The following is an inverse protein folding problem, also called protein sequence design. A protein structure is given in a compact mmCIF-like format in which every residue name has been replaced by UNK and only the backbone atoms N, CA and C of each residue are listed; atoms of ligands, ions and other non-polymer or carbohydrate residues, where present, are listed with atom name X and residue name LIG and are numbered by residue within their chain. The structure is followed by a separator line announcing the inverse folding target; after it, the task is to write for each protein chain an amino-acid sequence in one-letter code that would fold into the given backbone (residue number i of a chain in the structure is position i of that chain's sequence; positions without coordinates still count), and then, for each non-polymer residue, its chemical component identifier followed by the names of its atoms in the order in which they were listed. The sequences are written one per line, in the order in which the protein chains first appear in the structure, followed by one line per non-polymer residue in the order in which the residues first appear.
data_IF_267648251126
#
_entry.id   IF_267648251126
#
_cell.length_a   1.000
_cell.length_b   1.000
_cell.length_c   1.000
_cell.angle_alpha   90.00
_cell.angle_beta   90.00
_cell.angle_gamma   90.00
#
_symmetry.space_group_name_H-M   'P 1'
#
loop_
_entity.id
_entity.type
_entity.pdbx_description
1 polymer ?
#
# COMPACT_ATOMS: atom_id res chain seq x y z
N UNK A 1 -8.82 -4.33 7.47
CA UNK A 1 -9.68 -2.54 8.09
C UNK A 1 -9.08 -1.93 9.81
N UNK A 2 -8.81 -3.58 10.33
CA UNK A 2 -8.70 -3.13 12.39
C UNK A 2 -7.46 -2.08 12.06
N UNK A 3 -5.80 -2.26 11.24
CA UNK A 3 -5.20 -1.61 11.91
C UNK A 3 -5.33 0.09 11.42
N UNK A 4 -6.43 0.63 10.25
CA UNK A 4 -6.72 1.77 9.51
C UNK A 4 -8.05 2.29 10.75
N UNK A 5 -8.66 1.62 11.15
CA UNK A 5 -9.60 1.77 12.38
C UNK A 5 -9.15 2.40 13.08
N UNK A 6 -8.12 1.60 14.05
CA UNK A 6 -7.16 2.17 14.89
C UNK A 6 -6.32 3.13 15.22
N UNK A 7 -5.59 3.29 13.86
CA UNK A 7 -4.82 4.31 13.73
C UNK A 7 -6.18 6.09 13.42
N UNK A 8 -6.64 6.01 13.06
CA UNK A 8 -7.76 6.66 12.76
C UNK A 8 -8.69 6.97 14.66
N UNK A 9 -8.91 6.39 14.63
CA UNK A 9 -9.60 6.46 16.45
C UNK A 9 -8.75 6.92 17.18
N UNK A 10 -6.97 6.48 16.87
CA UNK A 10 -5.89 6.71 17.96
C UNK A 10 -5.72 8.52 17.49
N UNK A 11 -5.77 8.97 16.75
CA UNK A 11 -5.40 10.19 16.17
C UNK A 11 -6.73 11.13 16.49
N UNK A 12 -7.70 10.86 16.13
CA UNK A 12 -9.26 11.25 16.86
C UNK A 12 -9.84 10.46 17.32
N UNK A 13 -9.92 10.43 19.13
CA UNK A 13 -10.85 9.56 19.28
C UNK A 13 -12.36 9.93 19.54
N UNK A 14 -12.60 10.92 19.37
CA UNK A 14 -14.09 11.45 19.34
C UNK A 14 -14.63 10.72 18.30
N UNK A 15 -13.87 9.97 17.29
CA UNK A 15 -14.86 9.22 15.95
C UNK A 15 -15.03 7.91 16.79
N UNK A 16 -14.94 7.24 18.00
CA UNK A 16 -15.27 6.25 18.42
C UNK A 16 -16.56 6.17 18.22
N UNK A 17 -17.12 6.98 17.94
CA UNK A 17 -18.71 7.05 18.32
C UNK A 17 -19.41 6.40 16.69
N UNK A 18 -18.86 6.41 15.57
CA UNK A 18 -19.62 5.99 14.71
C UNK A 18 -18.94 4.40 14.82
N UNK A 19 -18.08 3.91 15.75
CA UNK A 19 -18.28 2.35 15.64
C UNK A 19 -19.29 1.98 16.59
N UNK A 20 -19.47 3.10 18.29
CA UNK A 20 -20.39 2.33 19.16
C UNK A 20 -21.36 1.66 18.79
N UNK A 21 -22.35 2.00 17.62
CA UNK A 21 -23.32 1.27 17.29
C UNK A 21 -23.57 -0.41 16.48
N UNK A 22 -22.61 -0.21 15.71
CA UNK A 22 -22.07 -1.62 15.32
C UNK A 22 -21.17 -2.37 16.40
N UNK A 23 -20.80 -2.09 17.36
CA UNK A 23 -19.84 -2.73 18.36
C UNK A 23 -21.34 -3.45 19.31
N UNK A 24 -22.24 -2.67 19.35
CA UNK A 24 -22.79 -2.77 20.81
C UNK A 24 -23.80 -3.98 20.20
N UNK A 25 -24.54 -3.76 18.68
CA UNK A 25 -24.80 -5.05 17.87
C UNK A 25 -24.26 -6.41 17.84
N UNK A 26 -22.58 -5.94 17.17
CA UNK A 26 -21.68 -7.53 16.85
C UNK A 26 -21.05 -7.90 18.00
N UNK A 27 -21.03 -6.88 18.97
CA UNK A 27 -19.57 -7.31 19.91
C UNK A 27 -18.52 -7.81 19.22
N UNK A 28 -17.76 -8.37 19.85
CA UNK A 28 -16.49 -8.46 19.27
C UNK A 28 -16.18 -9.49 17.97
N UNK A 29 -17.35 -10.02 17.30
CA UNK A 29 -17.59 -10.32 16.05
C UNK A 29 -17.72 -9.28 14.74
N UNK A 30 -17.50 -7.79 15.27
CA UNK A 30 -17.51 -6.43 14.44
C UNK A 30 -16.16 -6.59 13.69
N UNK A 31 -15.46 -7.67 14.56
CA UNK A 31 -13.76 -7.32 13.88
C UNK A 31 -13.57 -8.23 13.10
N UNK A 32 -14.89 -9.32 12.52
CA UNK A 32 -14.57 -10.64 11.41
C UNK A 32 -15.62 -10.07 10.19
N UNK A 33 -16.45 -8.88 10.50
CA UNK A 33 -17.20 -8.43 9.61
C UNK A 33 -16.89 -7.50 8.99
N UNK A 34 -16.10 -7.70 7.71
CA UNK A 34 -15.47 -6.85 7.15
C UNK A 34 -15.89 -5.07 6.06
N UNK A 35 -17.52 -5.92 6.00
CA UNK A 35 -17.98 -4.69 5.14
C UNK A 35 -18.77 -3.61 6.17
N UNK A 36 -18.64 -4.24 7.60
CA UNK A 36 -19.61 -3.58 8.99
C UNK A 36 -18.05 -2.13 9.15
N UNK A 37 -17.16 -2.85 9.27
CA UNK A 37 -15.21 -2.31 9.60
C UNK A 37 -15.17 -1.36 8.42
N UNK A 38 -15.90 -1.77 6.83
CA UNK A 38 -15.20 -1.14 6.19
C UNK A 38 -16.90 0.33 5.61
N UNK A 39 -17.61 0.40 5.87
CA UNK A 39 -18.64 1.59 6.18
C UNK A 39 -18.39 2.48 7.29
N UNK A 40 -17.91 1.68 8.95
CA UNK A 40 -17.59 2.83 10.20
C UNK A 40 -16.46 3.33 9.78
N UNK A 41 -15.71 3.01 8.75
CA UNK A 41 -14.43 3.85 8.35
C UNK A 41 -15.18 4.78 7.26
N UNK A 42 -16.17 4.37 6.14
CA UNK A 42 -16.64 5.51 5.59
C UNK A 42 -17.55 6.78 6.11
N UNK A 43 -18.04 6.01 7.25
CA UNK A 43 -19.10 6.87 8.36
C UNK A 43 -17.88 7.79 8.81
N UNK A 44 -16.88 7.43 9.30
CA UNK A 44 -15.92 7.89 9.85
C UNK A 44 -15.29 9.16 9.01
N UNK A 45 -14.32 8.83 7.99
CA UNK A 45 -14.08 9.87 7.03
C UNK A 45 -15.09 11.12 6.61
N UNK A 46 -16.39 10.38 6.81
CA UNK A 46 -17.22 12.00 6.56
C UNK A 46 -17.41 12.68 7.59
N UNK A 47 -16.68 12.62 8.66
CA UNK A 47 -16.93 13.51 9.84
C UNK A 47 -16.56 14.95 9.64
N UNK A 48 -17.13 16.07 9.77
CA UNK A 48 -16.75 16.93 9.34
C UNK A 48 -15.25 17.57 10.05
N UNK A 49 -14.88 16.40 11.43
CA UNK A 49 -13.79 16.97 12.68
C UNK A 49 -12.40 16.63 11.79
N UNK A 50 -12.72 15.66 10.68
CA UNK A 50 -11.36 14.81 10.47
C UNK A 50 -10.76 15.57 9.21
N UNK A 51 -11.47 16.44 8.17
CA UNK A 51 -11.52 16.77 7.06
C UNK A 51 -11.41 15.90 5.71
N UNK A 52 -10.31 15.16 5.02
CA UNK A 52 -9.37 14.67 4.87
C UNK A 52 -9.15 12.84 4.89
N UNK A 53 -9.37 11.70 4.57
CA UNK A 53 -8.44 10.30 4.95
C UNK A 53 -7.94 10.09 3.69
N UNK A 54 -6.82 9.69 3.77
CA UNK A 54 -6.08 9.48 2.89
C UNK A 54 -5.38 7.63 3.40
N UNK A 55 -5.94 6.67 2.84
CA UNK A 55 -5.31 5.72 2.94
C UNK A 55 -4.01 4.96 1.99
N UNK A 56 -3.22 4.50 3.05
CA UNK A 56 -2.11 3.93 2.02
C UNK A 56 -1.94 2.45 2.17
N UNK A 57 -2.50 1.66 1.42
CA UNK A 57 -2.27 0.24 1.19
C UNK A 57 -0.87 -0.26 0.50
N UNK A 58 0.33 -0.44 1.30
CA UNK A 58 1.31 -0.84 0.54
C UNK A 58 1.14 -2.26 0.45
N UNK A 59 2.35 -3.17 -0.43
CA UNK A 59 2.44 -4.59 -0.72
C UNK A 59 1.40 -5.03 -0.69
N UNK A 60 0.26 -5.18 -1.51
CA UNK A 60 -1.29 -5.33 -1.60
C UNK A 60 -0.84 -6.49 -2.30
N UNK A 61 -0.06 -6.93 -2.98
CA UNK A 61 0.18 -8.50 -3.71
C UNK A 61 0.52 -9.41 -2.74
N UNK A 62 1.07 -9.24 -1.21
CA UNK A 62 0.99 -9.96 0.09
C UNK A 62 -0.32 -10.46 0.83
N UNK A 63 -1.47 -9.75 0.12
CA UNK A 63 -2.60 -10.03 0.75
C UNK A 63 -3.18 -11.83 -0.42
N UNK A 64 -3.94 -12.14 0.45
CA UNK A 64 -4.51 -13.86 0.38
C UNK A 64 -5.22 -13.08 -0.91
N UNK A 65 -5.41 -14.61 -1.77
CA UNK A 65 -6.27 -13.63 -3.59
C UNK A 65 -7.58 -13.50 -2.44
N UNK A 66 -8.45 -14.13 -1.76
CA UNK A 66 -9.71 -13.75 -1.41
C UNK A 66 -9.70 -12.45 -1.36
N UNK A 67 -9.12 -12.14 0.15
CA UNK A 67 -9.01 -11.19 0.62
C UNK A 67 -8.82 -9.42 0.23
N UNK A 68 -7.89 -10.05 -1.28
CA UNK A 68 -7.52 -9.07 -1.90
C UNK A 68 -8.68 -8.86 -2.94
N UNK A 69 -9.06 -10.13 -3.59
CA UNK A 69 -10.26 -9.67 -4.45
C UNK A 69 -11.39 -8.78 -4.06
N UNK A 70 -11.88 -9.30 -2.31
CA UNK A 70 -13.14 -8.25 -1.56
C UNK A 70 -12.41 -7.02 -1.74
N UNK A 71 -11.50 -6.92 -1.20
CA UNK A 71 -10.88 -5.45 -0.86
C UNK A 71 -10.88 -4.92 -2.03
N UNK A 72 -10.33 -4.77 -3.01
CA UNK A 72 -10.65 -4.17 -4.49
C UNK A 72 -11.78 -4.01 -4.68
N UNK A 73 -12.90 -4.69 -4.84
CA UNK A 73 -14.26 -4.70 -5.09
C UNK A 73 -15.06 -3.76 -4.26
N UNK A 74 -14.83 -3.56 -3.53
CA UNK A 74 -15.49 -2.88 -1.85
C UNK A 74 -14.89 -1.39 -2.28
N UNK A 75 -13.53 -1.41 -2.44
CA UNK A 75 -13.14 0.08 -3.10
C UNK A 75 -13.79 0.86 -3.94
N UNK A 76 -14.01 -0.58 -5.19
CA UNK A 76 -14.06 0.10 -6.40
C UNK A 76 -16.13 0.41 -6.17
N UNK A 77 -16.71 -0.19 -5.24
CA UNK A 77 -17.90 -0.02 -4.94
C UNK A 77 -18.08 1.21 -4.37
N UNK A 78 -17.53 1.37 -3.75
CA UNK A 78 -17.53 2.84 -2.82
C UNK A 78 -17.21 4.31 -3.85
N UNK A 79 -15.96 4.01 -4.76
CA UNK A 79 -16.10 4.94 -5.84
C UNK A 79 -17.36 5.17 -6.51
N UNK A 80 -17.83 4.22 -7.27
CA UNK A 80 -18.85 3.83 -7.96
C UNK A 80 -19.82 4.23 -7.36
N UNK A 81 -19.81 4.34 -6.01
CA UNK A 81 -21.48 5.23 -5.24
C UNK A 81 -21.30 6.32 -4.29
N UNK A 82 -20.33 6.88 -4.54
CA UNK A 82 -19.39 8.47 -4.34
C UNK A 82 -19.71 9.15 -5.80
N UNK A 83 -19.36 8.67 -6.92
CA UNK A 83 -19.66 9.33 -8.18
C UNK A 83 -21.19 9.91 -8.58
N UNK A 84 -21.72 8.52 -8.32
CA UNK A 84 -23.39 8.92 -8.90
C UNK A 84 -23.98 9.69 -7.73
N UNK A 85 -23.71 9.27 -6.47
CA UNK A 85 -24.58 10.42 -5.25
C UNK A 85 -23.95 12.06 -5.39
N UNK A 86 -22.60 12.32 -6.32
CA UNK A 86 -22.49 13.48 -5.93
C UNK A 86 -22.77 14.48 -7.57
N UNK A 87 -23.66 15.19 -7.77
CA UNK A 87 -23.11 16.27 -8.81
C UNK A 87 -21.41 16.51 -8.79
N UNK A 88 -20.83 16.54 -9.89
CA UNK A 88 -19.31 16.44 -10.66
C UNK A 88 -18.55 17.15 -9.57
N UNK A 89 -18.95 17.89 -8.61
CA UNK A 89 -18.30 18.75 -7.84
C UNK A 89 -17.75 18.24 -6.11
N UNK A 90 -18.14 17.52 -5.50
CA UNK A 90 -17.82 16.66 -4.45
C UNK A 90 -17.04 15.75 -4.73
N UNK A 91 -15.86 15.80 -4.45
CA UNK A 91 -15.07 14.76 -4.80
C UNK A 91 -15.18 13.76 -3.05
N UNK A 92 -15.03 12.65 -3.23
CA UNK A 92 -15.16 11.84 -1.34
C UNK A 92 -14.10 12.40 -0.84
N UNK A 93 -14.55 12.36 0.79
CA UNK A 93 -13.61 12.68 1.45
C UNK A 93 -12.39 11.44 1.97
N UNK A 94 -12.92 9.99 1.85
CA UNK A 94 -11.88 8.98 1.74
C UNK A 94 -11.17 8.68 0.39
N UNK A 95 -9.91 8.96 0.91
CA UNK A 95 -9.01 8.26 -0.75
C UNK A 95 -7.93 6.84 -0.28
N UNK A 96 -7.85 5.75 -1.36
CA UNK A 96 -7.00 5.37 -1.17
C UNK A 96 -6.21 5.16 -2.63
N UNK A 97 -4.37 5.14 -1.37
CA UNK A 97 -3.55 4.61 -2.55
C UNK A 97 -2.80 3.28 -2.46
N UNK A 98 -2.64 2.89 -2.84
CA UNK A 98 -2.50 1.40 -3.47
C UNK A 98 -1.28 1.03 -4.10
N UNK A 99 -0.44 0.27 -3.27
CA UNK A 99 0.93 -0.13 -3.82
C UNK A 99 0.96 -1.98 -3.93
N UNK A 100 1.78 -2.26 -5.44
CA UNK A 100 1.81 -3.98 -5.64
C UNK A 100 2.75 -4.19 -6.41
N UNK A 101 3.22 -5.10 -6.50
CA UNK A 101 3.78 -5.90 -7.76
C UNK A 101 3.07 -5.83 -8.99
N UNK A 102 3.56 -5.62 -9.89
CA UNK A 102 2.42 -5.74 -11.13
C UNK A 102 2.47 -7.41 -11.77
N UNK A 103 1.74 -8.19 -11.24
CA UNK A 103 1.90 -9.60 -11.36
C UNK A 103 0.55 -9.59 -11.94
N UNK A 104 0.55 -10.26 -13.44
CA UNK A 104 -0.99 -9.69 -14.10
C UNK A 104 -2.13 -10.56 -14.18
N UNK A 105 -2.03 -11.35 -12.73
CA UNK A 105 -2.95 -12.11 -11.79
C UNK A 105 -3.55 -10.67 -11.09
N UNK A 106 -3.08 -9.76 -10.55
CA UNK A 106 -3.33 -8.70 -9.72
C UNK A 106 -3.27 -7.68 -10.85
N UNK A 107 -2.91 -7.38 -12.11
CA UNK A 107 -3.54 -6.47 -12.88
C UNK A 107 -4.88 -6.70 -13.35
N UNK A 108 -5.58 -8.26 -13.74
CA UNK A 108 -6.82 -8.66 -13.93
C UNK A 108 -7.55 -8.08 -13.30
N UNK A 109 -7.30 -8.68 -12.10
CA UNK A 109 -8.18 -7.83 -10.44
C UNK A 109 -8.66 -6.86 -10.63
N UNK A 110 -7.40 -5.81 -10.31
CA UNK A 110 -7.50 -4.33 -10.71
C UNK A 110 -7.84 -3.67 -12.46
N UNK A 111 -8.28 -4.37 -13.49
CA UNK A 111 -8.58 -3.97 -14.58
C UNK A 111 -9.55 -3.17 -14.28
N UNK A 112 -10.92 -2.76 -14.04
CA UNK A 112 -12.04 -2.51 -14.05
C UNK A 112 -11.57 -0.92 -13.01
N UNK A 113 -11.03 -1.25 -12.13
CA UNK A 113 -10.77 -0.05 -11.25
C UNK A 113 -9.49 1.34 -12.16
N UNK A 114 -8.65 0.70 -12.53
CA UNK A 114 -7.61 0.96 -13.33
C UNK A 114 -8.10 1.88 -14.73
N UNK A 115 -9.19 1.56 -15.02
CA UNK A 115 -9.89 1.93 -16.02
C UNK A 115 -10.54 3.39 -15.51
N UNK A 116 -10.24 3.57 -14.13
CA UNK A 116 -11.41 4.98 -13.87
C UNK A 116 -10.50 5.46 -13.21
N UNK A 117 -9.93 4.87 -12.21
CA UNK A 117 -8.88 5.32 -11.33
C UNK A 117 -7.38 6.20 -11.89
N UNK A 118 -6.58 7.02 -11.71
CA UNK A 118 -5.18 7.00 -11.80
C UNK A 118 -4.60 5.99 -11.40
N UNK A 119 -3.83 5.43 -12.28
CA UNK A 119 -2.80 4.57 -12.55
C UNK A 119 -1.53 4.90 -12.87
N UNK A 120 -0.38 4.39 -11.99
CA UNK A 120 0.74 5.34 -12.39
C UNK A 120 1.75 3.56 -11.86
N UNK A 121 2.43 3.00 -13.52
CA UNK A 121 3.22 2.61 -13.55
C UNK A 121 4.53 2.81 -13.81
N UNK A 122 5.14 2.12 -12.97
CA UNK A 122 6.88 2.22 -11.81
C UNK A 122 7.36 0.96 -12.96
N UNK A 123 7.83 1.15 -14.46
CA UNK A 123 8.14 0.18 -14.79
C UNK A 123 9.69 0.51 -15.24
N UNK A 124 10.85 -0.56 -15.28
CA UNK A 124 12.29 -0.62 -15.05
C UNK A 124 12.43 -1.20 -16.29
N UNK A 125 11.51 -1.47 -17.18
CA UNK A 125 12.13 -2.61 -17.84
C UNK A 125 13.05 -1.96 -19.32
N UNK A 126 13.23 -0.87 -19.44
CA UNK A 126 13.78 -0.08 -20.31
C UNK A 126 15.06 0.52 -19.81
N UNK A 127 14.93 0.82 -18.56
CA UNK A 127 15.90 1.56 -17.23
C UNK A 127 17.44 0.62 -16.80
N UNK A 128 17.34 -0.54 -17.92
CA UNK A 128 18.48 -1.69 -16.93
C UNK A 128 19.75 -0.97 -16.84
N UNK A 129 20.22 -0.20 -17.64
CA UNK A 129 22.31 0.83 -17.08
C UNK A 129 21.97 1.68 -15.72
N UNK A 130 20.53 2.48 -16.22
CA UNK A 130 20.45 3.03 -14.79
C UNK A 130 20.14 2.95 -13.74
N UNK A 131 19.48 1.77 -13.80
CA UNK A 131 18.96 0.62 -12.26
C UNK A 131 20.30 0.07 -12.08
N UNK A 132 21.22 -0.49 -12.88
CA UNK A 132 22.32 -0.70 -12.74
C UNK A 132 23.33 0.14 -11.80
N UNK A 133 23.27 1.47 -12.62
CA UNK A 133 24.26 2.48 -12.00
C UNK A 133 23.51 2.85 -10.49
N UNK A 134 22.38 2.45 -10.56
CA UNK A 134 21.81 3.55 -8.84
C UNK A 134 21.98 2.33 -8.10
N UNK A 135 21.77 0.99 -8.37
CA UNK A 135 22.24 -0.30 -7.57
C UNK A 135 23.61 -0.07 -7.45
N UNK A 136 24.56 0.20 -7.79
CA UNK A 136 26.07 0.27 -7.97
C UNK A 136 26.26 1.43 -6.88
N UNK A 137 25.31 2.60 -7.33
CA UNK A 137 25.74 3.65 -6.42
C UNK A 137 25.57 2.99 -4.75
N UNK A 138 24.48 2.52 -4.64
CA UNK A 138 24.19 2.14 -3.25
C UNK A 138 25.16 1.22 -2.78
N UNK A 139 25.44 0.36 -3.70
CA UNK A 139 26.54 -0.83 -3.07
C UNK A 139 27.81 0.39 -2.83
N UNK A 140 28.08 0.70 -3.01
CA UNK A 140 29.11 1.69 -3.01
C UNK A 140 29.86 2.18 -1.84
N UNK A 141 28.40 2.57 -1.60
CA UNK A 141 27.85 3.56 -0.08
C UNK A 141 27.72 2.98 1.07
N UNK A 142 26.58 2.34 0.83
CA UNK A 142 26.15 1.68 1.78
C UNK A 142 26.83 0.10 2.51
N UNK A 143 27.71 -0.32 1.39
CA UNK A 143 28.67 -1.57 2.22
C UNK A 143 29.49 -1.17 2.98
N UNK A 144 30.81 -0.19 2.49
CA UNK A 144 31.52 0.09 3.44
C UNK A 144 30.86 0.99 4.89
N UNK A 145 30.06 1.55 4.85
CA UNK A 145 29.38 2.02 6.02
C UNK A 145 29.04 1.09 6.74
N UNK A 146 27.97 0.14 6.71
CA UNK A 146 27.42 -1.10 7.44
C UNK A 146 28.43 -1.61 7.42
N UNK A 147 29.54 -2.02 6.86
CA UNK A 147 31.22 -2.83 7.64
C UNK A 147 31.70 -1.89 8.59
N UNK A 148 31.77 -0.62 8.19
CA UNK A 148 32.44 0.09 9.46
C UNK A 148 31.48 0.00 10.59
N UNK A 149 29.99 0.05 10.66
CA UNK A 149 29.37 -0.22 11.62
C UNK A 149 29.33 -1.08 12.43
N UNK A 150 29.31 -2.47 11.79
CA UNK A 150 29.50 -3.78 12.41
C UNK A 150 31.25 -4.36 12.57
N UNK A 151 32.31 -3.32 12.13
CA UNK A 151 33.55 -3.05 12.93
C UNK A 151 34.26 -4.18 11.73
N UNK A 152 34.00 -4.63 10.28
CA UNK A 152 34.42 -5.55 9.10
C UNK A 152 36.01 -4.82 9.23
N UNK A 153 36.63 -6.08 8.86
CA UNK A 153 37.73 -5.30 8.23
C UNK A 153 37.86 -4.91 6.61
N UNK A 154 39.13 -4.41 5.68
CA UNK A 154 38.80 -4.49 4.53
C UNK A 154 38.33 -5.70 3.50
N UNK A 155 39.01 -6.36 4.38
CA UNK A 155 38.86 -7.74 3.49
C UNK A 155 37.91 -8.56 3.17
N UNK A 156 37.07 -7.97 4.44
CA UNK A 156 35.17 -8.54 4.70
C UNK A 156 34.41 -7.19 3.86
N UNK A 157 35.01 -6.82 3.85
CA UNK A 157 34.01 -4.82 3.10
C UNK A 157 34.32 -4.99 1.50
N UNK A 158 35.20 -5.63 1.12
CA UNK A 158 35.43 -6.11 -0.14
C UNK A 158 35.19 -7.34 -0.92
N UNK A 159 34.74 -8.26 -0.04
CA UNK A 159 34.45 -9.32 -0.36
C UNK A 159 32.76 -9.07 -0.63
N UNK A 160 32.17 -8.50 0.33
CA UNK A 160 30.98 -8.12 0.60
C UNK A 160 30.72 -7.22 -0.57
N UNK A 161 30.95 -6.62 -1.36
CA UNK A 161 31.11 -5.48 -2.32
C UNK A 161 31.27 -6.58 -3.39
N UNK A 162 32.28 -7.38 -3.60
CA UNK A 162 32.14 -8.15 -4.52
C UNK A 162 31.19 -9.11 -4.96
N UNK A 163 30.90 -9.77 -4.02
CA UNK A 163 29.86 -10.88 -4.20
C UNK A 163 28.35 -10.23 -3.80
N UNK A 164 28.02 -8.68 -3.78
CA UNK A 164 26.70 -8.15 -4.04
C UNK A 164 26.86 -7.48 -5.52
N UNK A 165 27.82 -7.47 -5.57
CA UNK A 165 27.75 -6.64 -7.25
C UNK A 165 27.92 -7.94 -8.15
N UNK A 166 28.37 -9.11 -8.10
CA UNK A 166 28.09 -10.12 -8.67
C UNK A 166 26.52 -10.94 -8.94
N UNK A 167 26.09 -10.61 -7.68
CA UNK A 167 24.62 -11.36 -7.74
C UNK A 167 23.79 -10.16 -8.47
N UNK A 168 23.77 -9.16 -8.58
CA UNK A 168 23.62 -7.73 -9.20
C UNK A 168 22.90 -8.21 -10.73
N UNK A 169 24.52 -8.41 -11.21
CA UNK A 169 24.85 -8.58 -12.57
C UNK A 169 24.25 -9.81 -12.78
N UNK A 170 23.68 -10.79 -12.44
CA UNK A 170 23.09 -12.00 -12.75
C UNK A 170 21.54 -11.77 -12.87
N UNK A 171 20.97 -10.66 -11.86
CA UNK A 171 19.46 -10.15 -11.81
C UNK A 171 19.04 -9.38 -12.88
N UNK A 172 20.50 -8.24 -13.39
CA UNK A 172 20.12 -7.40 -14.46
C UNK A 172 20.51 -8.18 -15.63
N UNK A 173 21.28 -8.91 -16.13
CA UNK A 173 21.61 -9.76 -17.18
C UNK A 173 20.52 -10.46 -17.89
N UNK A 174 19.60 -10.67 -17.02
CA UNK A 174 18.22 -12.52 -17.28
C UNK A 174 16.99 -11.88 -17.67
N UNK A 175 17.09 -10.20 -18.48
CA UNK A 175 16.01 -9.91 -19.02
C UNK A 175 15.99 -9.94 -20.39
#
# INVERSE_FOLDING_TARGET
MSAILHQLFSAFPSLVKHAVSSYSFNGKELLHLFDEMFEILCQTATDPAVGQVVCVLDALDKCSDDDRIFLIETITSFYHRAKNASNDEIQPRLKFLLTSRPYSHIHLQFHDLMKEAPTIHLSGDHESEKIKDEIDHVINVDIPRLAAQKGFDEEATEYLRSYVQSTTEHICGSA
#
